data_IF_269571331832
#
_entry.id   IF_269571331832
#
_cell.length_a   1.000
_cell.length_b   1.000
_cell.length_c   1.000
_cell.angle_alpha   90.00
_cell.angle_beta   90.00
_cell.angle_gamma   90.00
#
_symmetry.space_group_name_H-M   'P 1'
#
loop_
_entity.id
_entity.type
_entity.pdbx_description
1 polymer ?
#
# COMPACT_ATOMS: atom_id res chain seq x y z
N UNK A 1 8.44 -39.68 -0.78
CA UNK A 1 8.40 -38.16 -1.81
C UNK A 1 8.64 -37.05 -0.31
N UNK A 2 9.57 -36.64 -0.65
CA UNK A 2 10.68 -35.88 0.27
C UNK A 2 9.33 -34.33 -0.06
N UNK A 3 8.52 -33.72 0.82
CA UNK A 3 8.19 -32.71 1.06
C UNK A 3 9.10 -31.82 1.37
N UNK A 4 9.16 -30.41 0.04
CA UNK A 4 9.92 -29.50 -0.69
C UNK A 4 9.32 -28.48 0.10
N UNK A 5 9.73 -28.75 1.66
CA UNK A 5 9.52 -27.46 2.65
C UNK A 5 9.77 -25.95 2.07
N UNK A 6 8.93 -25.74 0.96
CA UNK A 6 9.87 -24.12 0.35
C UNK A 6 9.48 -23.23 1.69
N UNK A 7 11.33 -23.06 1.87
CA UNK A 7 10.89 -21.87 3.22
C UNK A 7 10.17 -20.77 3.16
N UNK A 8 9.71 -20.44 4.03
CA UNK A 8 8.76 -19.10 4.49
C UNK A 8 9.50 -17.92 3.78
N UNK A 9 9.38 -17.35 2.76
CA UNK A 9 9.92 -15.79 2.50
C UNK A 9 9.17 -14.93 4.15
N UNK A 10 10.16 -14.29 4.21
CA UNK A 10 9.22 -12.85 5.47
C UNK A 10 9.74 -11.70 5.00
N UNK A 11 8.94 -10.76 5.31
CA UNK A 11 9.28 -9.74 5.16
C UNK A 11 9.78 -9.20 6.55
N UNK A 12 10.92 -8.17 6.26
CA UNK A 12 11.68 -7.46 7.60
C UNK A 12 11.04 -6.00 7.72
N UNK A 13 11.76 -5.67 9.31
CA UNK A 13 11.20 -3.93 9.46
C UNK A 13 11.64 -3.12 8.12
N UNK A 14 13.01 -3.00 7.17
CA UNK A 14 13.56 -2.71 6.65
C UNK A 14 12.44 -2.24 4.90
N UNK A 15 11.97 -3.49 5.16
CA UNK A 15 11.13 -3.46 3.73
C UNK A 15 10.35 -2.95 4.21
N UNK A 16 9.27 -3.06 5.16
CA UNK A 16 8.54 -2.23 5.55
C UNK A 16 8.15 -0.55 5.78
N UNK A 17 9.85 -0.32 6.18
CA UNK A 17 10.28 1.15 6.39
C UNK A 17 10.32 1.90 4.78
N UNK A 18 11.17 0.95 4.38
CA UNK A 18 11.05 1.72 3.04
C UNK A 18 9.93 1.67 2.13
N UNK A 19 8.80 0.83 2.23
CA UNK A 19 7.71 0.88 1.55
C UNK A 19 6.85 2.44 2.37
N UNK A 20 7.06 1.91 3.75
CA UNK A 20 6.41 3.69 4.40
C UNK A 20 6.87 4.83 3.89
N UNK A 21 8.76 5.04 3.76
CA UNK A 21 9.37 6.19 3.37
C UNK A 21 8.68 6.22 1.83
N UNK A 22 8.24 5.19 0.66
CA UNK A 22 7.99 5.64 -0.59
C UNK A 22 6.56 6.06 -0.66
N UNK A 23 5.89 5.42 0.10
CA UNK A 23 4.61 6.08 0.02
C UNK A 23 4.35 7.09 0.59
N UNK A 24 4.74 7.74 1.90
CA UNK A 24 4.99 9.25 2.11
C UNK A 24 5.63 10.15 1.46
N UNK A 25 7.09 10.08 0.55
CA UNK A 25 7.33 10.45 -0.36
C UNK A 25 6.66 10.66 -1.50
N UNK A 26 5.94 9.97 -2.23
CA UNK A 26 5.45 9.58 -3.56
C UNK A 26 3.83 9.23 -3.81
N UNK A 27 3.17 9.77 -2.45
CA UNK A 27 1.85 8.85 -2.55
C UNK A 27 1.11 9.98 -3.40
N UNK A 28 1.15 11.31 -3.76
CA UNK A 28 1.00 11.94 -3.97
C UNK A 28 1.73 12.57 -5.73
N UNK A 29 2.93 11.85 -6.26
CA UNK A 29 3.32 11.93 -7.63
C UNK A 29 2.47 11.12 -8.48
N UNK A 30 2.98 11.72 -9.82
CA UNK A 30 1.52 11.43 -10.80
C UNK A 30 0.03 11.08 -10.89
N UNK A 31 -0.12 11.80 -9.76
CA UNK A 31 -1.55 12.03 -9.09
C UNK A 31 -2.53 12.05 -10.66
N UNK A 32 -3.63 11.45 -11.10
CA UNK A 32 -4.66 11.74 -12.06
C UNK A 32 -5.57 11.51 -12.17
N UNK A 33 -6.94 11.79 -12.91
CA UNK A 33 -8.01 10.96 -12.19
C UNK A 33 -8.40 10.21 -12.68
N UNK A 34 -7.80 8.87 -13.43
CA UNK A 34 -8.10 7.23 -14.15
C UNK A 34 -8.07 6.54 -13.01
N UNK A 35 -6.45 6.59 -12.38
CA UNK A 35 -5.93 5.89 -11.34
C UNK A 35 -5.66 6.88 -9.87
N UNK A 36 -6.15 8.02 -9.65
CA UNK A 36 -5.73 8.71 -8.43
C UNK A 36 -3.92 8.51 -8.45
N UNK A 37 -4.18 7.65 -6.79
CA UNK A 37 -2.86 7.73 -5.90
C UNK A 37 -1.83 6.22 -6.19
N UNK A 38 -2.60 5.71 -7.60
CA UNK A 38 -2.31 4.22 -7.82
C UNK A 38 -0.49 3.91 -8.14
N UNK A 39 -0.22 5.25 -8.64
CA UNK A 39 1.18 4.97 -9.17
C UNK A 39 1.83 4.71 -7.89
N UNK A 40 1.85 6.00 -7.00
CA UNK A 40 2.29 6.28 -5.57
C UNK A 40 2.37 4.69 -4.86
N UNK A 41 1.10 4.33 -5.03
CA UNK A 41 0.84 2.73 -4.26
C UNK A 41 2.10 1.98 -5.17
N UNK A 42 1.86 1.47 -5.91
CA UNK A 42 2.16 0.28 -6.74
C UNK A 42 4.15 0.64 -5.97
N UNK A 43 4.34 1.87 -6.48
CA UNK A 43 5.91 2.26 -6.03
C UNK A 43 5.99 2.35 -4.33
N UNK A 44 5.42 2.24 -3.70
CA UNK A 44 5.32 2.04 -1.91
C UNK A 44 5.50 0.46 -2.23
N UNK A 45 4.96 -0.73 -2.90
CA UNK A 45 4.81 -1.74 -3.29
C UNK A 45 6.42 -2.66 -3.62
N UNK A 46 6.61 -1.84 -4.22
CA UNK A 46 8.13 -1.95 -4.78
C UNK A 46 9.17 -3.08 -4.03
N UNK A 47 9.67 -2.14 -2.72
CA UNK A 47 10.73 -2.90 -2.04
C UNK A 47 10.08 -4.62 -1.36
N UNK A 48 8.37 -4.55 -0.85
CA UNK A 48 7.96 -5.85 -0.37
C UNK A 48 7.87 -6.49 -1.68
N UNK A 49 7.38 -6.07 -2.78
CA UNK A 49 7.05 -7.51 -4.29
C UNK A 49 8.57 -8.34 -4.59
N UNK A 50 9.93 -7.13 -5.00
CA UNK A 50 11.21 -7.80 -4.95
C UNK A 50 11.43 -8.55 -4.16
N UNK A 51 11.11 -8.45 -2.67
CA UNK A 51 11.42 -9.24 -1.20
C UNK A 51 11.28 -10.29 -1.50
N UNK A 52 9.46 -10.52 -1.75
CA UNK A 52 8.88 -11.57 -1.59
C UNK A 52 8.76 -12.77 -2.95
N UNK A 53 8.98 -12.07 -4.42
CA UNK A 53 9.06 -12.84 -5.49
C UNK A 53 10.60 -12.90 -5.94
N UNK A 54 11.21 -13.57 -6.22
CA UNK A 54 11.95 -13.79 -6.89
C UNK A 54 12.22 -13.74 -8.57
N UNK A 55 11.29 -14.19 -9.15
CA UNK A 55 10.56 -14.34 -10.73
C UNK A 55 10.64 -13.05 -11.00
N UNK A 56 10.62 -12.17 -12.10
CA UNK A 56 10.22 -10.60 -12.76
C UNK A 56 9.01 -11.04 -12.86
N UNK A 57 8.73 -11.99 -13.13
CA UNK A 57 7.21 -12.23 -14.04
C UNK A 57 6.18 -12.10 -13.04
N UNK A 58 6.43 -12.66 -11.68
CA UNK A 58 5.66 -12.44 -10.25
C UNK A 58 5.69 -11.07 -9.91
N UNK A 59 6.48 -10.51 -9.84
CA UNK A 59 6.67 -9.12 -9.67
C UNK A 59 6.03 -8.16 -10.47
N UNK A 60 6.10 -8.66 -11.58
CA UNK A 60 5.35 -7.83 -12.76
C UNK A 60 4.04 -7.84 -12.84
N UNK A 61 3.42 -8.89 -12.31
CA UNK A 61 2.16 -9.44 -11.72
C UNK A 61 1.40 -8.59 -10.58
N UNK A 62 2.26 -8.90 -9.51
CA UNK A 62 1.69 -8.08 -7.86
C UNK A 62 2.20 -6.47 -8.24
N UNK A 63 2.97 -5.68 -9.45
CA UNK A 63 2.95 -4.23 -9.61
C UNK A 63 1.32 -3.91 -10.47
N UNK A 64 1.06 -4.94 -11.49
CA UNK A 64 -0.16 -5.13 -12.04
C UNK A 64 -1.03 -4.53 -11.11
N UNK A 65 -1.44 -5.48 -10.80
CA UNK A 65 -2.23 -5.84 -9.71
C UNK A 65 -2.47 -4.60 -8.52
N UNK A 66 -1.27 -4.14 -8.27
CA UNK A 66 -1.50 -2.77 -7.58
C UNK A 66 -1.62 -1.52 -7.99
N UNK A 67 -1.32 -1.66 -9.87
CA UNK A 67 -1.58 -0.02 -10.04
C UNK A 67 -3.42 0.20 -10.54
N UNK A 68 -3.87 -0.47 -9.99
CA UNK A 68 -5.64 -0.36 -10.01
C UNK A 68 -5.61 0.78 -8.61
N UNK A 69 -6.78 1.52 -9.36
CA UNK A 69 -7.49 2.70 -8.62
C UNK A 69 -7.35 2.65 -7.19
N UNK A 70 -6.77 3.80 -6.79
CA UNK A 70 -6.34 4.16 -5.17
C UNK A 70 -6.15 5.48 -4.61
N UNK A 71 -7.04 5.20 -3.90
CA UNK A 71 -7.51 7.21 -3.47
C UNK A 71 -7.51 7.38 -2.14
N UNK A 72 -6.77 7.86 -1.25
CA UNK A 72 -7.28 7.63 0.42
C UNK A 72 -6.35 9.16 1.15
N UNK A 73 -6.66 9.27 2.31
CA UNK A 73 -6.11 10.20 3.02
C UNK A 73 -4.40 9.86 3.14
N UNK A 74 -3.45 10.40 2.95
CA UNK A 74 -2.23 9.95 2.88
C UNK A 74 -1.38 9.70 4.15
N UNK A 75 -1.79 10.17 5.20
CA UNK A 75 -1.28 9.92 6.66
C UNK A 75 -2.44 8.53 7.47
N UNK A 76 -3.39 8.89 7.43
CA UNK A 76 -4.09 7.78 8.13
C UNK A 76 -3.89 6.57 7.05
N UNK A 77 -4.49 6.94 5.78
CA UNK A 77 -4.05 5.50 4.42
C UNK A 77 -2.90 5.04 4.53
N UNK A 78 -1.53 5.59 4.80
CA UNK A 78 -0.14 4.68 5.18
C UNK A 78 -0.67 3.31 5.79
N UNK A 79 -1.26 3.08 6.17
CA UNK A 79 -1.64 2.02 6.88
C UNK A 79 -1.98 0.69 5.75
N UNK A 80 -2.44 1.37 4.57
CA UNK A 80 -3.00 0.09 3.51
C UNK A 80 -1.79 -0.71 2.79
N UNK A 81 -0.85 0.40 2.50
CA UNK A 81 0.47 -0.36 2.01
C UNK A 81 1.01 -1.45 2.88
N UNK A 82 1.14 -1.24 4.23
CA UNK A 82 1.59 -2.57 5.33
C UNK A 82 0.30 -3.47 5.46
N UNK A 83 -1.26 -3.88 5.22
CA UNK A 83 -2.20 -4.18 4.83
C UNK A 83 -1.96 -5.23 3.52
N UNK A 84 -1.73 -4.67 2.76
CA UNK A 84 -1.16 -5.45 1.00
C UNK A 84 -0.02 -6.10 1.51
N UNK A 85 1.03 -5.49 1.77
CA UNK A 85 2.25 -6.40 2.09
C UNK A 85 2.41 -7.20 3.28
N UNK A 86 1.17 -7.54 3.94
CA UNK A 86 0.80 -8.36 4.88
C UNK A 86 0.29 -9.80 3.83
N UNK A 87 -0.40 -9.31 3.04
CA UNK A 87 -1.56 -10.20 1.99
C UNK A 87 -0.76 -10.89 0.78
N UNK A 88 0.58 -9.66 0.28
CA UNK A 88 1.32 -10.13 -0.39
C UNK A 88 2.66 -11.66 0.05
N UNK A 89 2.81 -11.49 1.48
CA UNK A 89 3.84 -12.42 2.16
C UNK A 89 2.99 -13.63 2.35
N UNK A 90 1.67 -13.78 2.68
CA UNK A 90 0.73 -14.85 3.12
C UNK A 90 0.66 -16.07 1.49
N UNK A 91 0.01 -14.41 0.56
CA UNK A 91 0.25 -15.53 -0.59
C UNK A 91 1.77 -16.21 -1.49
N UNK A 92 2.73 -15.19 -0.87
CA UNK A 92 4.41 -15.80 -1.49
C UNK A 92 4.52 -17.01 -0.61
N UNK A 93 3.81 -17.19 0.26
CA UNK A 93 3.98 -18.52 0.94
C UNK A 93 2.80 -19.44 1.41
N UNK A 94 2.09 -19.49 -0.18
CA UNK A 94 1.24 -20.14 -0.81
C UNK A 94 -0.17 -20.55 -0.21
N UNK A 95 -0.36 -19.04 0.07
CA UNK A 95 -2.05 -18.81 0.48
C UNK A 95 -3.19 -18.33 -1.02
N UNK A 96 -4.12 -18.70 -0.58
CA UNK A 96 -5.05 -18.78 -1.81
C UNK A 96 -5.66 -17.80 -1.85
N UNK A 97 -4.75 -16.34 -1.93
CA UNK A 97 -5.36 -15.01 -2.17
C UNK A 97 -5.46 -14.69 -3.83
N UNK A 98 -6.82 -14.36 -4.51
CA UNK A 98 -6.60 -14.13 -5.55
C UNK A 98 -6.62 -12.53 -5.68
N UNK A 99 -6.28 -12.24 -6.75
CA UNK A 99 -6.16 -10.79 -7.27
C UNK A 99 -7.49 -9.95 -6.96
N UNK A 100 -8.41 -10.50 -7.08
CA UNK A 100 -9.40 -9.75 -6.75
C UNK A 100 -9.88 -9.12 -5.66
N UNK A 101 -9.51 -10.48 -4.49
CA UNK A 101 -9.60 -10.45 -3.06
C UNK A 101 -8.78 -9.73 -2.57
N UNK A 102 -7.74 -9.66 -2.71
CA UNK A 102 -6.23 -7.81 -2.62
C UNK A 102 -6.91 -6.96 -2.83
N UNK A 103 -7.85 -6.64 -4.51
CA UNK A 103 -8.15 -5.20 -4.18
C UNK A 103 -9.40 -5.44 -3.93
N UNK A 104 -10.42 -5.97 -3.74
CA UNK A 104 -11.51 -5.45 -3.14
C UNK A 104 -11.43 -4.95 -1.47
N UNK A 105 -10.30 -5.37 -1.00
CA UNK A 105 -9.80 -5.29 0.99
C UNK A 105 -9.39 -3.60 0.52
N UNK A 106 -8.20 -3.57 -0.51
CA UNK A 106 -7.66 -2.31 -0.77
C UNK A 106 -8.64 -1.38 -1.00
N UNK A 107 -9.71 -1.71 -1.72
CA UNK A 107 -10.46 -0.51 -2.28
C UNK A 107 -11.97 0.06 -1.65
N UNK A 108 -12.02 -1.55 -0.52
CA UNK A 108 -12.84 -1.56 0.75
C UNK A 108 -12.31 -0.48 2.13
N UNK A 109 -11.01 -0.19 2.31
CA UNK A 109 -10.52 0.43 2.87
C UNK A 109 -10.67 2.11 2.66
N UNK A 110 -10.55 1.98 1.29
CA UNK A 110 -10.14 3.60 0.96
C UNK A 110 -11.15 4.69 1.54
N UNK A 111 -12.46 4.57 0.95
CA UNK A 111 -13.52 5.48 1.69
C UNK A 111 -13.20 5.69 3.06
N UNK A 112 -13.47 4.34 4.20
CA UNK A 112 -13.57 4.96 5.47
C UNK A 112 -11.95 5.34 6.20
N UNK A 113 -10.96 5.10 5.64
CA UNK A 113 -9.87 5.60 6.25
C UNK A 113 -9.56 7.02 5.40
N UNK A 114 -10.48 7.57 3.79
CA UNK A 114 -10.04 8.87 3.46
C UNK A 114 -11.02 9.66 4.38
N UNK A 115 -12.47 9.32 4.83
CA UNK A 115 -13.01 9.66 6.04
C UNK A 115 -12.65 10.06 7.06
N UNK A 116 -12.39 9.40 8.24
CA UNK A 116 -11.67 9.30 9.32
C UNK A 116 -10.34 10.72 8.93
N UNK A 117 -9.72 10.13 7.89
CA UNK A 117 -8.01 10.97 7.61
C UNK A 117 -8.47 12.38 7.50
N UNK A 118 -9.30 12.68 5.96
CA UNK A 118 -9.61 14.02 5.49
C UNK A 118 -9.95 14.80 6.99
N UNK A 119 -11.12 14.00 7.98
CA UNK A 119 -11.95 14.59 9.28
C UNK A 119 -10.50 15.28 10.22
N UNK A 120 -9.95 14.81 10.37
CA UNK A 120 -8.63 14.57 11.34
C UNK A 120 -7.27 15.53 10.97
N UNK A 121 -7.04 15.31 9.49
CA UNK A 121 -5.92 15.68 8.67
C UNK A 121 -6.06 16.99 8.47
N UNK A 122 -7.49 17.13 7.67
CA UNK A 122 -7.68 18.34 6.86
C UNK A 122 -8.87 19.70 8.19
N UNK A 123 -9.71 19.03 8.84
CA UNK A 123 -10.70 19.41 9.19
C UNK A 123 -10.29 19.78 10.75
N UNK A 124 -9.44 18.99 10.86
CA UNK A 124 -8.85 19.27 12.80
C UNK A 124 -7.64 19.74 12.40
N UNK A 125 -6.93 19.21 12.46
CA UNK A 125 -5.10 19.91 12.75
C UNK A 125 -4.83 20.75 11.65
N UNK A 126 -5.35 20.57 10.54
CA UNK A 126 -5.05 21.87 9.30
C UNK A 126 -5.41 23.17 9.64
N UNK A 127 -7.05 23.01 10.44
CA UNK A 127 -8.03 23.93 10.86
C UNK A 127 -6.67 25.04 12.12
N UNK A 128 -6.56 24.39 12.96
CA UNK A 128 -5.92 24.70 13.84
C UNK A 128 -4.81 25.16 14.09
N UNK A 129 -4.18 24.79 13.09
CA UNK A 129 -2.46 25.13 12.46
C UNK A 129 -2.79 26.14 11.57
N UNK A 130 -3.57 26.90 11.22
CA UNK A 130 -3.66 28.19 10.06
C UNK A 130 -4.27 28.72 11.20
N UNK A 131 -5.12 28.58 12.03
CA UNK A 131 -5.33 29.54 12.87
C UNK A 131 -4.49 30.40 13.78
N UNK A 132 -3.40 29.59 14.37
CA UNK A 132 -2.29 29.65 14.85
C UNK A 132 -1.79 30.72 14.18
N UNK A 133 -1.53 30.25 12.99
CA UNK A 133 -0.21 30.91 11.70
C UNK A 133 -0.67 32.35 11.50
N UNK A 134 -2.20 32.36 11.87
CA UNK A 134 -2.64 33.64 11.36
C UNK A 134 -2.32 34.84 12.30
N UNK A 135 -2.71 34.39 13.45
CA UNK A 135 -2.35 35.51 15.00
C UNK A 135 -1.37 35.91 15.00
#
# INVERSE_FOLDING_TARGET
MADDVKEKVALTKKDLVKSFLCWHSFCQSCHNYERMQALGFTHAMIPILTRLYKDKADIAAGLKRHLQFFNTEPNIGSVVPGIMAALEEQRANGAELSDETINSLKTGLMGPLAGVGDTVTQGLVKTILLAIAVD
#
